data_IF_942713153320
#
_entry.id   IF_942713153320
#
_cell.length_a   1.000
_cell.length_b   1.000
_cell.length_c   1.000
_cell.angle_alpha   90.00
_cell.angle_beta   90.00
_cell.angle_gamma   90.00
#
_symmetry.space_group_name_H-M   'P 1'
#
loop_
_entity.id
_entity.type
_entity.pdbx_description
1 polymer ?
#
# COMPACT_ATOMS: atom_id res chain seq x y z
N UNK A 1 0.79 -11.63 8.29
CA UNK A 1 -0.29 -10.93 6.89
C UNK A 1 0.92 -9.75 6.63
N UNK A 2 0.54 -9.59 5.27
CA UNK A 2 1.04 -8.35 4.28
C UNK A 2 -0.09 -7.25 3.81
N UNK A 3 0.07 -6.19 4.22
CA UNK A 3 -1.15 -5.44 3.65
C UNK A 3 -0.11 -4.24 2.68
N UNK A 4 -0.74 -4.60 1.30
CA UNK A 4 -0.07 -3.21 0.88
C UNK A 4 -0.64 -2.01 0.01
N UNK A 5 -0.68 -0.97 0.36
CA UNK A 5 -1.04 0.54 -0.23
C UNK A 5 -0.64 0.76 -1.60
N UNK A 6 -1.33 0.52 -2.81
CA UNK A 6 -0.81 0.62 -3.93
C UNK A 6 -1.62 2.30 -4.21
N UNK A 7 -0.94 2.96 -5.01
CA UNK A 7 -1.29 3.77 -6.43
C UNK A 7 -2.73 3.25 -6.92
N UNK A 8 -3.77 3.68 -7.52
CA UNK A 8 -4.56 3.51 -8.51
C UNK A 8 -4.26 3.64 -10.13
N UNK A 9 -3.15 4.99 -9.66
CA UNK A 9 -2.58 5.67 -10.58
C UNK A 9 -1.83 5.18 -11.95
N UNK A 10 -1.08 4.10 -10.97
CA UNK A 10 0.14 3.70 -11.88
C UNK A 10 0.68 2.45 -11.00
N UNK A 11 -0.14 1.61 -10.05
CA UNK A 11 0.29 0.07 -9.63
C UNK A 11 1.23 0.45 -8.80
N UNK A 12 2.16 1.60 -8.35
CA UNK A 12 3.22 1.90 -6.93
C UNK A 12 2.59 1.10 -5.63
N UNK A 13 3.37 0.60 -5.22
CA UNK A 13 3.46 -0.01 -3.61
C UNK A 13 4.03 1.52 -3.05
N UNK A 14 3.11 2.06 -2.47
CA UNK A 14 3.43 3.54 -1.63
C UNK A 14 3.62 3.11 -0.12
N UNK A 15 3.02 1.43 -0.17
CA UNK A 15 3.87 1.04 1.46
C UNK A 15 3.60 0.06 1.52
N UNK A 16 4.58 -0.86 2.27
CA UNK A 16 4.33 -2.54 2.71
C UNK A 16 4.31 -2.56 4.02
N UNK A 17 2.94 -3.08 5.08
CA UNK A 17 3.58 -3.56 5.91
C UNK A 17 3.51 -5.01 5.91
N UNK A 18 4.92 -5.21 6.64
CA UNK A 18 5.67 -6.60 6.32
C UNK A 18 5.38 -6.82 8.03
N UNK A 19 5.63 -6.54 8.92
CA UNK A 19 6.10 -6.82 10.50
C UNK A 19 5.55 -5.79 11.56
N UNK A 20 4.92 -6.31 12.52
CA UNK A 20 4.27 -6.01 13.39
C UNK A 20 5.33 -4.82 14.12
N UNK A 21 5.44 -3.48 14.71
CA UNK A 21 6.62 -2.93 14.80
C UNK A 21 7.29 -2.65 13.70
N UNK A 22 6.74 -1.81 13.30
CA UNK A 22 8.42 -1.08 11.96
C UNK A 22 7.53 -0.19 11.86
N UNK A 23 6.47 0.35 11.56
CA UNK A 23 6.48 1.77 11.74
C UNK A 23 5.37 2.03 12.76
N UNK A 24 4.82 1.33 13.61
CA UNK A 24 3.48 1.77 14.37
C UNK A 24 3.32 0.31 15.13
N UNK A 25 2.64 0.40 16.60
CA UNK A 25 2.38 -0.82 17.22
C UNK A 25 1.52 -1.69 16.51
N UNK A 26 0.55 -1.27 15.10
CA UNK A 26 -0.10 -2.07 14.20
C UNK A 26 -0.11 -1.78 13.09
N UNK A 27 -0.91 -2.20 12.53
CA UNK A 27 -1.18 -1.77 10.62
C UNK A 27 -1.43 0.00 10.85
N UNK A 28 -0.67 0.95 10.02
CA UNK A 28 -1.36 2.32 10.04
C UNK A 28 -2.23 2.59 9.53
N UNK A 29 -3.49 3.49 10.03
CA UNK A 29 -4.12 3.31 9.41
C UNK A 29 -4.25 4.72 7.66
N UNK A 30 -4.80 4.45 6.50
CA UNK A 30 -4.90 4.79 5.31
C UNK A 30 -5.00 6.65 5.61
N UNK A 31 -4.85 7.38 6.59
CA UNK A 31 -4.84 8.79 7.31
C UNK A 31 -3.76 8.76 7.61
N UNK A 32 -3.19 8.46 8.73
CA UNK A 32 -1.56 8.00 8.78
C UNK A 32 -0.68 8.08 7.82
N UNK A 33 -1.02 7.43 7.28
CA UNK A 33 0.21 6.93 6.12
C UNK A 33 0.15 8.28 4.82
N UNK A 34 -0.85 8.33 4.50
CA UNK A 34 -1.14 9.76 4.11
C UNK A 34 -0.45 10.77 4.29
N UNK A 35 -0.62 11.12 5.62
CA UNK A 35 -0.35 11.87 6.46
C UNK A 35 1.78 12.08 6.27
N UNK A 36 2.35 10.75 6.42
CA UNK A 36 3.69 10.49 5.92
C UNK A 36 4.41 10.86 4.96
N UNK A 37 3.39 10.43 3.47
CA UNK A 37 3.67 10.64 2.17
C UNK A 37 3.30 11.81 1.38
N UNK A 38 2.68 12.64 2.16
CA UNK A 38 2.88 13.98 1.45
C UNK A 38 0.90 14.19 0.78
N UNK A 39 0.23 12.89 0.99
CA UNK A 39 -0.76 12.56 0.14
C UNK A 39 -0.95 12.62 -1.45
N UNK A 40 0.28 12.63 -1.79
CA UNK A 40 0.71 12.18 -3.01
C UNK A 40 1.54 10.69 -3.11
N UNK A 41 1.36 10.24 -4.68
CA UNK A 41 2.57 9.09 -5.12
C UNK A 41 3.70 9.79 -5.53
N UNK A 42 4.74 8.58 -4.48
CA UNK A 42 6.08 9.64 -5.29
C UNK A 42 6.45 9.05 -6.59
N UNK A 43 6.04 8.14 -6.85
CA UNK A 43 6.33 8.11 -8.99
C UNK A 43 5.15 8.67 -9.28
N UNK A 44 3.98 8.96 -9.27
CA UNK A 44 3.25 9.27 -10.52
C UNK A 44 2.71 10.73 -9.83
N UNK A 45 2.77 11.21 -8.62
CA UNK A 45 2.73 12.70 -8.35
C UNK A 45 0.83 12.91 -7.94
N UNK A 46 0.27 11.44 -8.31
CA UNK A 46 -1.42 12.09 -8.23
C UNK A 46 -1.63 11.83 -6.69
N UNK A 47 -2.99 12.56 -6.66
CA UNK A 47 -3.15 12.59 -5.30
C UNK A 47 -3.83 11.58 -4.56
N UNK A 48 -3.07 11.16 -3.26
CA UNK A 48 -4.25 10.01 -3.17
C UNK A 48 -4.95 10.33 -1.94
N UNK A 49 -6.30 8.94 -2.18
CA UNK A 49 -7.53 8.55 -1.09
C UNK A 49 -7.23 8.17 -0.55
N UNK A 50 -8.37 8.29 0.61
CA UNK A 50 -8.86 7.20 1.85
C UNK A 50 -9.24 6.26 0.91
N UNK A 51 -9.11 4.91 0.86
CA UNK A 51 -9.69 3.66 0.17
C UNK A 51 -10.82 3.60 0.91
N UNK A 52 -12.13 2.96 0.30
CA UNK A 52 -13.16 2.61 0.67
C UNK A 52 -13.45 0.95 0.19
N UNK A 53 -14.31 0.25 1.04
CA UNK A 53 -14.03 -1.10 0.95
C UNK A 53 -13.83 -1.65 -0.11
N UNK A 54 -14.60 -1.41 -1.42
CA UNK A 54 -14.61 -1.52 -2.42
C UNK A 54 -12.94 -1.68 -3.38
N UNK A 55 -11.87 -0.84 -3.03
CA UNK A 55 -10.71 -0.70 -2.66
C UNK A 55 -9.96 -1.95 -2.54
N UNK A 56 -10.42 -2.78 -2.23
CA UNK A 56 -9.78 -4.12 -0.89
C UNK A 56 -9.65 -4.87 -1.94
N UNK A 57 -8.52 -5.70 -2.04
CA UNK A 57 -8.41 -7.05 -2.93
C UNK A 57 -7.68 -7.45 -1.90
N UNK A 58 -8.70 -8.96 -1.84
CA UNK A 58 -8.18 -9.82 -0.54
C UNK A 58 -7.64 -11.36 -1.58
N UNK A 59 -5.99 -11.15 -1.35
CA UNK A 59 -5.64 -12.12 -2.80
C UNK A 59 -5.23 -13.58 -1.81
N UNK A 60 -4.86 -14.81 -2.19
CA UNK A 60 -4.00 -15.71 -1.72
C UNK A 60 -2.99 -15.54 -1.61
N UNK A 61 -1.99 -16.19 -1.00
CA UNK A 61 -0.39 -15.93 -0.58
C UNK A 61 0.23 -16.32 -1.93
N UNK A 62 -0.32 -17.02 -2.64
CA UNK A 62 0.23 -17.25 -4.07
C UNK A 62 0.11 -16.10 -5.02
N UNK A 63 -0.62 -16.05 -4.93
CA UNK A 63 -0.87 -14.34 -6.33
C UNK A 63 -0.59 -13.35 -5.67
N UNK A 64 -0.18 -12.78 -4.45
CA UNK A 64 0.46 -11.90 -3.84
C UNK A 64 1.86 -12.00 -3.91
N UNK A 65 2.26 -13.21 -3.82
CA UNK A 65 3.93 -13.10 -4.23
C UNK A 65 3.93 -13.20 -5.51
N UNK A 66 3.47 -13.51 -6.58
CA UNK A 66 3.48 -12.55 -8.04
C UNK A 66 3.43 -11.67 -8.29
N UNK A 67 2.40 -10.49 -7.73
CA UNK A 67 2.66 -9.14 -7.88
C UNK A 67 3.78 -8.71 -7.33
N UNK A 68 4.35 -9.00 -6.43
CA UNK A 68 5.34 -8.65 -5.45
C UNK A 68 6.91 -8.35 -6.29
N UNK A 69 6.67 -9.73 -7.27
CA UNK A 69 7.88 -10.22 -7.96
C UNK A 69 7.40 -9.06 -9.06
N UNK A 70 6.98 -8.69 -9.78
CA UNK A 70 6.71 -7.94 -10.84
C UNK A 70 7.03 -6.44 -10.41
N UNK A 71 6.73 -5.93 -9.22
CA UNK A 71 6.93 -4.46 -9.05
C UNK A 71 8.17 -4.38 -8.34
N UNK A 72 9.38 -5.45 -8.43
CA UNK A 72 10.69 -5.21 -8.32
C UNK A 72 11.52 -5.57 -9.02
N UNK A 73 11.18 -5.46 -10.30
CA UNK A 73 11.86 -4.76 -11.60
C UNK A 73 11.85 -3.34 -12.12
#
# INVERSE_FOLDING_TARGET
MAVLYVCRGCDTVVYQFTRVGQDSFGLPTPRELMLRISSKCPKCGRELGIPGVNDIVILRKGEARRLLKIGAL
#
